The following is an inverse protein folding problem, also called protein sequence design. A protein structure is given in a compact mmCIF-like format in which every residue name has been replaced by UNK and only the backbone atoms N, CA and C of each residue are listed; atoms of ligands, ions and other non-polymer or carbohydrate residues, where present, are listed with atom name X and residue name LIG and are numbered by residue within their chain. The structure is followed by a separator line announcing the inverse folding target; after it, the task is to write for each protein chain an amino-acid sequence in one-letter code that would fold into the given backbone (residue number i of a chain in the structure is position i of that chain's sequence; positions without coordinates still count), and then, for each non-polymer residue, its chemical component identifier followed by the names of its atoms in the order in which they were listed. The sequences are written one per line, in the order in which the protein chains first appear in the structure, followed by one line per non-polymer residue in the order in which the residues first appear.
data_IF_982486319295
#
_entry.id   IF_982486319295
#
_cell.length_a   1.000
_cell.length_b   1.000
_cell.length_c   1.000
_cell.angle_alpha   90.00
_cell.angle_beta   90.00
_cell.angle_gamma   90.00
#
_symmetry.space_group_name_H-M   'P 1'
#
loop_
_entity.id
_entity.type
_entity.pdbx_description
1 polymer ?
#
# COMPACT_ATOMS: atom_id res chain seq x y z
N UNK A 1 -13.31 -1.07 -14.77
CA UNK A 1 -12.31 -1.03 -13.77
C UNK A 1 -13.29 0.54 -13.41
N UNK A 2 -14.08 1.00 -11.83
CA UNK A 2 -13.66 1.83 -11.21
C UNK A 2 -12.51 2.60 -10.66
N UNK A 3 -11.62 4.14 -10.74
CA UNK A 3 -10.69 4.53 -9.98
C UNK A 3 -11.48 5.40 -8.87
N UNK A 4 -11.18 5.05 -7.85
CA UNK A 4 -11.75 5.97 -6.36
C UNK A 4 -10.19 6.65 -5.58
N UNK A 5 -10.56 7.73 -6.01
CA UNK A 5 -8.93 9.06 -5.36
C UNK A 5 -8.44 8.86 -7.15
N UNK A 6 -8.33 10.68 -7.33
CA UNK A 6 -7.77 10.61 -8.94
C UNK A 6 -6.27 11.48 -8.54
N UNK A 7 -6.04 11.41 -7.38
CA UNK A 7 -4.24 11.96 -6.88
C UNK A 7 -3.28 11.24 -7.56
N UNK A 8 -1.90 11.52 -7.21
CA UNK A 8 -0.82 11.00 -7.61
C UNK A 8 -0.89 9.69 -8.24
N UNK A 9 -1.49 7.93 -7.06
CA UNK A 9 -1.40 7.56 -7.25
C UNK A 9 -2.25 7.06 -8.66
N UNK A 10 -3.86 7.51 -8.49
CA UNK A 10 -4.98 7.41 -9.52
C UNK A 10 -4.62 7.64 -11.11
N UNK A 11 -3.82 8.78 -10.96
CA UNK A 11 -3.57 9.18 -12.16
C UNK A 11 -2.28 8.09 -12.91
N UNK A 12 -1.29 7.30 -12.27
CA UNK A 12 -0.38 6.65 -12.82
C UNK A 12 -0.94 5.42 -12.88
N UNK A 13 -2.23 4.73 -12.57
CA UNK A 13 -2.92 3.92 -12.40
C UNK A 13 -3.31 3.77 -13.47
N UNK A 14 -4.13 5.07 -13.91
CA UNK A 14 -4.84 5.00 -15.24
C UNK A 14 -4.13 5.09 -16.35
N UNK A 15 -2.52 5.88 -16.27
CA UNK A 15 -1.65 5.51 -17.48
C UNK A 15 -1.31 3.98 -17.49
N UNK A 16 -1.08 3.38 -16.54
CA UNK A 16 -0.89 1.71 -17.45
C UNK A 16 -1.89 0.95 -17.17
N UNK A 17 -3.10 1.21 -16.94
CA UNK A 17 -4.68 0.43 -16.94
C UNK A 17 -4.32 0.63 -18.72
N UNK A 18 -4.07 1.77 -19.06
CA UNK A 18 -4.68 2.44 -20.61
C UNK A 18 -3.78 1.79 -21.15
N UNK A 19 -2.02 1.59 -20.78
CA UNK A 19 -0.98 1.30 -21.62
C UNK A 19 -1.26 -0.93 -21.66
N UNK A 20 -2.15 -0.95 -20.39
CA UNK A 20 -2.63 -2.85 -20.80
C UNK A 20 -3.45 -2.50 -21.60
N UNK A 21 -4.44 -2.19 -22.05
CA UNK A 21 -5.70 -1.95 -22.81
C UNK A 21 -7.12 -2.19 -21.50
N UNK A 22 -6.69 -1.90 -20.29
CA UNK A 22 -7.84 -1.63 -19.27
C UNK A 22 -9.21 -0.80 -19.64
N UNK A 23 -10.16 -1.65 -19.36
CA UNK A 23 -11.31 -1.03 -20.00
C UNK A 23 -11.66 -0.35 -18.30
N UNK A 24 -11.57 1.18 -18.60
CA UNK A 24 -11.97 2.66 -17.51
C UNK A 24 -13.23 2.48 -17.60
N UNK A 25 -14.06 2.51 -16.75
CA UNK A 25 -15.46 3.02 -16.85
C UNK A 25 -15.77 4.29 -16.39
N UNK A 26 -14.82 4.75 -15.22
CA UNK A 26 -15.43 5.76 -14.45
C UNK A 26 -14.24 5.96 -13.32
N UNK A 27 -14.06 7.38 -13.33
CA UNK A 27 -12.47 8.13 -11.93
C UNK A 27 -13.84 9.19 -11.14
N UNK A 28 -13.62 9.01 -9.99
CA UNK A 28 -13.88 9.77 -8.94
C UNK A 28 -13.01 10.61 -8.14
N UNK A 29 -13.25 11.92 -8.06
CA UNK A 29 -12.42 12.35 -6.84
C UNK A 29 -13.10 14.16 -7.00
N UNK A 30 -12.87 14.22 -4.86
CA UNK A 30 -13.69 15.35 -4.88
C UNK A 30 -13.24 16.28 -5.49
N UNK A 31 -12.14 16.64 -5.97
CA UNK A 31 -11.31 18.11 -6.09
C UNK A 31 -11.88 18.58 -7.08
N UNK A 32 -12.55 19.92 -7.57
CA UNK A 32 -12.99 20.72 -8.02
C UNK A 32 -12.55 21.03 -9.08
N UNK A 33 -11.19 20.88 -9.13
CA UNK A 33 -10.20 21.37 -10.41
C UNK A 33 -9.82 20.04 -11.34
N UNK A 34 -10.38 19.48 -10.90
CA UNK A 34 -10.69 18.56 -11.47
C UNK A 34 -12.15 17.58 -12.55
N UNK A 35 -12.74 18.02 -11.25
CA UNK A 35 -14.12 17.07 -11.53
C UNK A 35 -14.73 18.00 -13.02
N UNK A 36 -15.18 17.09 -13.60
CA UNK A 36 -15.60 17.38 -15.09
C UNK A 36 -14.82 17.45 -16.18
N UNK A 37 -13.60 17.13 -15.71
CA UNK A 37 -12.29 17.00 -17.07
C UNK A 37 -11.82 15.92 -17.18
N UNK A 38 -11.39 15.59 -19.05
CA UNK A 38 -11.27 14.39 -19.12
C UNK A 38 -10.34 13.39 -17.98
N UNK A 39 -10.46 12.66 -17.81
CA UNK A 39 -9.41 11.63 -16.59
C UNK A 39 -8.25 11.11 -17.49
N UNK A 40 -7.91 10.99 -18.67
CA UNK A 40 -7.20 10.48 -19.86
C UNK A 40 -5.45 11.79 -20.20
N UNK A 41 -6.22 13.19 -20.41
CA UNK A 41 -5.82 14.53 -20.74
C UNK A 41 -5.40 14.64 -18.96
N UNK A 42 -6.13 14.51 -17.88
CA UNK A 42 -5.54 15.03 -16.67
C UNK A 42 -4.62 14.20 -16.35
N UNK A 43 -4.50 12.84 -16.45
CA UNK A 43 -3.04 11.64 -16.46
C UNK A 43 -2.15 12.26 -17.21
N UNK A 44 -2.31 13.12 -18.37
CA UNK A 44 -1.29 13.51 -19.44
C UNK A 44 -1.01 12.19 -20.40
N UNK A 45 -2.35 11.26 -20.60
CA UNK A 45 -2.54 10.57 -22.08
C UNK A 45 -3.25 10.85 -22.83
N UNK A 46 -4.06 10.55 -23.94
CA UNK A 46 -4.72 10.70 -24.94
C UNK A 46 -6.51 10.74 -24.27
N UNK A 47 -7.21 11.62 -24.82
CA UNK A 47 -8.33 11.84 -24.44
C UNK A 47 -9.34 10.46 -24.13
N UNK A 48 -9.77 10.14 -23.38
CA UNK A 48 -10.60 8.92 -23.00
C UNK A 48 -12.29 9.18 -23.09
N UNK A 49 -12.65 10.05 -23.79
CA UNK A 49 -14.04 10.63 -23.01
C UNK A 49 -14.89 9.70 -21.75
N UNK A 50 -13.65 9.71 -20.72
CA UNK A 50 -13.98 9.62 -19.19
C UNK A 50 -14.15 10.81 -18.40
N UNK A 51 -15.40 11.56 -17.87
CA UNK A 51 -15.18 12.34 -17.08
C UNK A 51 -14.97 12.01 -15.70
N UNK A 52 -14.23 12.80 -14.78
CA UNK A 52 -14.28 12.86 -13.43
C UNK A 52 -15.12 13.52 -12.46
N UNK A 53 -16.04 12.60 -12.01
CA UNK A 53 -16.94 12.78 -11.27
C UNK A 53 -17.07 13.12 -9.78
N UNK A 54 -17.91 13.71 -9.19
CA UNK A 54 -18.17 13.87 -7.74
C UNK A 54 -17.97 12.48 -6.88
N UNK A 55 -17.59 12.36 -6.03
CA UNK A 55 -18.01 11.28 -5.10
C UNK A 55 -19.45 10.71 -4.37
N UNK A 56 -20.53 11.74 -4.73
CA UNK A 56 -22.32 11.92 -4.31
C UNK A 56 -22.66 11.22 -5.64
N UNK A 57 -21.68 11.13 -6.90
CA UNK A 57 -22.24 10.50 -8.35
C UNK A 57 -22.07 8.92 -8.37
N UNK A 58 -21.08 8.57 -7.46
CA UNK A 58 -20.47 6.91 -7.35
C UNK A 58 -20.99 5.86 -7.79
N UNK A 59 -22.62 6.07 -6.81
CA UNK A 59 -23.50 5.39 -7.18
C UNK A 59 -24.12 5.30 -8.70
N UNK A 60 -24.13 6.48 -9.29
CA UNK A 60 -24.38 6.51 -10.46
C UNK A 60 -24.07 5.79 -11.42
N UNK A 61 -22.37 6.28 -11.14
CA UNK A 61 -21.46 5.73 -12.48
C UNK A 61 -21.17 4.34 -12.30
N UNK A 62 -21.81 3.48 -10.90
CA UNK A 62 -21.52 2.43 -10.84
C UNK A 62 -23.17 1.43 -11.61
N UNK A 63 -23.83 2.27 -11.76
CA UNK A 63 -25.29 1.58 -12.50
C UNK A 63 -25.23 1.65 -13.87
N UNK A 64 -24.49 2.85 -14.43
CA UNK A 64 -24.22 3.36 -15.90
C UNK A 64 -23.43 2.46 -16.31
N UNK A 65 -21.96 1.98 -15.50
CA UNK A 65 -20.94 1.67 -16.09
C UNK A 65 -20.43 0.12 -15.62
N UNK A 66 -21.17 -0.54 -14.67
CA UNK A 66 -21.27 -1.64 -14.14
C UNK A 66 -19.63 -2.22 -14.02
N UNK A 67 -18.72 -1.77 -13.79
CA UNK A 67 -17.13 -1.78 -13.43
C UNK A 67 -17.56 -3.26 -12.62
N UNK A 68 -16.13 -4.14 -13.25
CA UNK A 68 -15.98 -5.38 -12.30
C UNK A 68 -15.37 -5.26 -10.90
N UNK A 69 -14.54 -4.39 -10.75
CA UNK A 69 -13.22 -3.74 -10.34
C UNK A 69 -12.90 -2.34 -9.81
N UNK A 70 -13.37 -2.02 -8.67
CA UNK A 70 -13.09 -0.76 -7.71
C UNK A 70 -11.50 -0.72 -7.42
N UNK A 71 -10.82 0.49 -7.67
CA UNK A 71 -9.27 0.24 -7.16
C UNK A 71 -9.38 1.89 -6.48
N UNK A 72 -9.26 1.61 -4.99
CA UNK A 72 -9.36 3.20 -4.09
C UNK A 72 -8.02 3.34 -3.70
N UNK A 73 -7.78 4.97 -4.04
CA UNK A 73 -6.49 5.28 -3.65
C UNK A 73 -6.42 6.82 -2.97
N UNK A 74 -8.06 6.87 -2.07
CA UNK A 74 -8.39 7.91 -1.85
C UNK A 74 -7.69 8.36 -0.21
N UNK A 75 -8.45 8.27 1.05
CA UNK A 75 -8.24 8.36 2.00
C UNK A 75 -9.14 7.81 3.04
N UNK A 76 -8.60 6.81 4.11
CA UNK A 76 -9.61 7.01 5.50
C UNK A 76 -10.98 6.85 5.36
N UNK A 77 -11.32 8.01 5.68
CA UNK A 77 -12.77 8.60 5.19
C UNK A 77 -13.37 8.13 4.03
N UNK A 78 -13.23 8.83 2.95
CA UNK A 78 -13.63 8.31 1.93
C UNK A 78 -13.82 7.10 1.30
N UNK A 79 -12.60 6.08 1.59
CA UNK A 79 -12.75 4.76 1.15
C UNK A 79 -13.90 4.46 2.21
N UNK A 80 -14.02 4.43 3.49
CA UNK A 80 -15.48 3.94 4.01
C UNK A 80 -16.15 4.41 3.05
N UNK A 81 -16.86 5.51 2.94
CA UNK A 81 -17.82 5.80 2.53
C UNK A 81 -18.08 4.99 0.68
N UNK A 82 -16.93 4.82 -0.08
CA UNK A 82 -16.85 4.30 -1.26
C UNK A 82 -17.22 2.61 -0.82
N UNK A 83 -16.61 2.17 -0.01
CA UNK A 83 -16.72 0.27 0.30
C UNK A 83 -18.15 0.35 0.28
N UNK A 84 -19.05 1.02 1.00
CA UNK A 84 -20.37 0.96 1.73
C UNK A 84 -20.87 0.68 0.30
N UNK A 85 -21.12 1.63 -0.50
CA UNK A 85 -21.75 1.92 -2.15
C UNK A 85 -21.09 0.64 -3.03
N UNK A 86 -19.56 0.59 -3.02
CA UNK A 86 -19.08 -0.60 -3.87
C UNK A 86 -19.52 -1.98 -3.60
N UNK A 87 -19.34 -1.87 -2.36
CA UNK A 87 -20.13 -3.27 -1.45
C UNK A 87 -20.57 -3.93 -2.06
N UNK A 88 -22.21 -2.92 -1.59
CA UNK A 88 -23.57 -3.05 -1.92
C UNK A 88 -23.78 -3.32 -3.37
N UNK A 89 -23.23 -3.35 -4.19
CA UNK A 89 -23.05 -3.02 -6.05
C UNK A 89 -22.57 -4.04 -6.38
N UNK A 90 -21.96 -5.26 -5.44
CA UNK A 90 -21.11 -6.67 -5.76
C UNK A 90 -19.94 -6.13 -6.69
N UNK A 91 -19.28 -5.04 -6.09
CA UNK A 91 -17.87 -4.92 -6.70
C UNK A 91 -16.92 -5.10 -5.92
N UNK A 92 -15.84 -6.24 -6.54
CA UNK A 92 -14.81 -6.63 -5.74
C UNK A 92 -13.80 -5.35 -5.94
N UNK A 93 -12.64 -4.90 -4.43
CA UNK A 93 -11.92 -3.86 -4.69
C UNK A 93 -10.90 -4.23 -4.47
N UNK A 94 -9.47 -3.03 -4.65
CA UNK A 94 -8.11 -2.77 -4.48
C UNK A 94 -8.06 -1.83 -4.04
N UNK A 95 -7.63 -2.05 -2.52
CA UNK A 95 -7.38 -0.85 -1.98
C UNK A 95 -6.18 -0.56 -1.28
N UNK A 96 -5.50 0.26 -1.74
CA UNK A 96 -4.34 1.18 -1.20
C UNK A 96 -4.54 2.32 -0.83
N UNK A 97 -5.09 2.66 0.40
CA UNK A 97 -5.74 3.88 0.98
C UNK A 97 -5.23 3.13 2.41
N UNK A 98 -4.27 4.09 2.84
CA UNK A 98 -3.49 3.66 4.12
C UNK A 98 -3.97 4.81 5.14
N UNK A 99 -3.52 4.71 6.46
CA UNK A 99 -4.27 5.45 7.67
C UNK A 99 -5.44 5.11 8.33
N UNK A 100 -5.55 4.01 7.98
CA UNK A 100 -6.77 3.55 8.77
C UNK A 100 -7.20 2.77 10.61
N UNK A 101 -7.33 3.62 11.47
CA UNK A 101 -8.05 3.03 12.26
C UNK A 101 -8.33 1.92 12.40
N UNK A 102 -7.70 1.34 13.42
CA UNK A 102 -8.13 -0.18 13.81
C UNK A 102 -9.59 -0.65 13.38
N UNK A 103 -10.32 0.19 14.31
CA UNK A 103 -11.91 -0.19 14.59
C UNK A 103 -12.24 0.76 12.64
N UNK A 104 -11.96 1.64 11.97
CA UNK A 104 -12.19 1.59 10.72
C UNK A 104 -11.67 0.70 9.26
N UNK A 105 -10.61 -0.05 9.83
CA UNK A 105 -10.44 -1.26 8.73
C UNK A 105 -11.16 -2.66 9.54
N UNK A 106 -11.45 -2.35 10.06
CA UNK A 106 -12.58 -3.70 10.76
C UNK A 106 -13.80 -3.56 10.18
N UNK A 107 -14.59 -2.14 10.39
CA UNK A 107 -16.27 -2.35 9.60
C UNK A 107 -15.55 -2.13 8.44
N UNK A 108 -14.90 -2.04 7.50
CA UNK A 108 -13.68 -2.07 6.30
C UNK A 108 -14.32 -3.81 5.72
N UNK A 109 -13.30 -4.12 6.62
CA UNK A 109 -13.56 -5.87 6.33
C UNK A 109 -15.17 -6.89 6.80
N UNK A 110 -15.67 -5.97 7.62
CA UNK A 110 -17.11 -6.25 7.54
C UNK A 110 -17.70 -5.98 6.53
N UNK A 111 -17.94 -5.52 5.96
CA UNK A 111 -18.55 -4.64 4.49
C UNK A 111 -18.67 -5.67 3.50
N UNK A 112 -17.19 -6.33 3.18
CA UNK A 112 -16.66 -6.76 2.28
C UNK A 112 -17.19 -7.99 2.47
N UNK A 113 -17.18 -8.64 3.29
CA UNK A 113 -17.60 -10.40 3.64
C UNK A 113 -19.12 -10.09 3.86
N UNK A 114 -19.57 -9.58 4.61
CA UNK A 114 -21.44 -9.22 4.50
C UNK A 114 -21.64 -9.11 2.99
N UNK A 115 -21.25 -8.34 2.40
CA UNK A 115 -21.79 -8.52 0.52
C UNK A 115 -20.91 -9.30 -0.26
N UNK A 116 -20.50 -10.16 0.35
CA UNK A 116 -19.85 -11.58 -0.44
C UNK A 116 -18.79 -10.85 -1.49
N UNK A 117 -17.94 -9.82 -1.54
CA UNK A 117 -17.52 -9.33 -2.60
C UNK A 117 -16.17 -10.22 -2.10
N UNK A 118 -14.95 -9.82 -3.09
CA UNK A 118 -13.17 -9.61 -2.82
C UNK A 118 -12.97 -8.73 -2.78
N UNK A 119 -11.81 -8.30 -1.90
CA UNK A 119 -10.72 -7.47 -1.64
C UNK A 119 -9.55 -7.85 -1.56
N UNK A 120 -8.06 -6.80 -2.54
CA UNK A 120 -7.48 -7.23 -1.47
C UNK A 120 -6.84 -5.84 -1.11
N UNK A 121 -6.87 -5.89 0.38
CA UNK A 121 -6.23 -4.69 0.88
C UNK A 121 -4.55 -4.74 1.30
N UNK A 122 -3.99 -3.51 1.19
CA UNK A 122 -2.68 -3.62 1.43
C UNK A 122 -1.77 -2.42 2.00
N UNK A 123 -1.18 -2.10 2.91
CA UNK A 123 -0.81 -0.76 2.88
C UNK A 123 0.27 0.03 1.91
N UNK A 124 1.08 -1.39 1.11
CA UNK A 124 2.05 -0.77 0.59
C UNK A 124 1.91 -2.39 -0.74
N UNK A 125 1.63 -1.63 -2.59
CA UNK A 125 0.65 -2.35 -3.09
C UNK A 125 2.25 -2.88 -3.90
N UNK A 126 3.68 -2.47 -3.76
CA UNK A 126 4.52 -2.68 -4.27
C UNK A 126 5.09 -4.48 -3.77
N UNK A 127 5.28 -4.78 -5.08
CA UNK A 127 5.13 -6.74 -5.06
C UNK A 127 6.56 -6.72 -3.93
N UNK A 128 7.47 -5.90 -4.74
CA UNK A 128 9.08 -6.03 -4.27
C UNK A 128 8.94 -5.53 -2.86
N UNK A 129 8.52 -4.66 -2.24
CA UNK A 129 8.10 -4.31 -0.78
C UNK A 129 7.38 -5.47 0.25
N UNK A 130 6.69 -6.03 -0.54
CA UNK A 130 6.21 -6.90 0.27
C UNK A 130 6.92 -8.75 0.25
N UNK A 131 7.48 -8.42 -1.20
CA UNK A 131 8.49 -9.67 -1.01
C UNK A 131 10.06 -9.57 -0.03
N UNK A 132 10.41 -8.40 0.35
CA UNK A 132 11.06 -7.68 1.28
C UNK A 132 10.49 -8.19 2.74
N UNK A 133 9.53 -7.98 2.92
CA UNK A 133 8.60 -8.24 4.33
C UNK A 133 8.49 -9.74 4.55
N UNK A 134 8.39 -10.19 3.65
CA UNK A 134 7.98 -11.85 3.93
C UNK A 134 9.54 -12.93 3.90
N UNK A 135 11.12 -11.98 3.61
CA UNK A 135 12.55 -12.12 3.53
C UNK A 135 12.65 -11.93 5.09
N UNK A 136 12.26 -10.26 5.65
CA UNK A 136 12.44 -9.95 6.84
C UNK A 136 11.90 -10.83 8.25
N UNK A 137 10.71 -11.24 7.51
CA UNK A 137 10.08 -11.95 8.65
C UNK A 137 10.76 -13.47 8.93
N UNK A 138 11.39 -14.39 7.68
CA UNK A 138 11.91 -15.35 7.56
C UNK A 138 12.84 -15.13 8.37
N UNK A 139 14.23 -14.27 7.46
CA UNK A 139 15.37 -14.00 8.74
C UNK A 139 15.69 -13.93 9.99
N UNK A 140 14.32 -13.04 10.40
CA UNK A 140 14.28 -12.58 11.69
C UNK A 140 13.90 -14.07 12.52
N UNK A 141 12.91 -15.02 11.88
CA UNK A 141 12.71 -16.33 12.85
C UNK A 141 13.81 -17.27 12.82
N UNK A 142 14.67 -16.87 11.41
CA UNK A 142 16.07 -17.76 11.87
C UNK A 142 16.89 -17.75 12.87
N UNK A 143 17.04 -15.91 12.90
CA UNK A 143 17.44 -15.51 14.09
C UNK A 143 17.37 -14.70 15.28
N UNK A 144 15.88 -15.00 15.76
CA UNK A 144 15.45 -13.82 16.87
C UNK A 144 16.32 -14.94 18.00
N UNK A 145 16.34 -16.42 18.01
CA UNK A 145 17.24 -16.88 19.65
C UNK A 145 18.67 -17.08 20.12
N UNK A 146 19.44 -16.13 18.74
CA UNK A 146 20.85 -16.00 18.43
C UNK A 146 21.33 -14.49 18.73
N UNK A 147 22.61 -13.74 18.59
CA UNK A 147 23.15 -12.76 19.25
C UNK A 147 22.91 -11.54 18.43
N UNK A 148 21.76 -11.55 17.45
CA UNK A 148 21.88 -10.52 16.17
C UNK A 148 21.12 -8.92 16.41
N UNK A 149 21.63 -8.00 16.50
CA UNK A 149 21.30 -6.73 16.39
C UNK A 149 20.46 -6.33 15.10
N UNK A 150 18.80 -5.41 15.31
CA UNK A 150 18.27 -5.59 14.37
C UNK A 150 18.49 -4.09 14.36
N UNK A 151 18.63 -3.41 12.56
CA UNK A 151 18.59 -1.85 13.04
C UNK A 151 17.71 -1.95 11.34
N UNK A 152 16.78 -0.78 11.25
CA UNK A 152 16.09 -0.28 10.08
C UNK A 152 16.59 1.23 9.48
N UNK A 153 16.84 0.61 8.30
CA UNK A 153 17.07 2.24 7.91
C UNK A 153 16.01 2.88 6.31
N UNK A 154 15.51 3.64 6.57
CA UNK A 154 14.53 3.95 5.65
C UNK A 154 15.12 5.51 4.82
N UNK A 155 14.90 5.91 3.64
CA UNK A 155 15.71 7.26 2.73
C UNK A 155 14.19 7.56 1.95
N UNK A 156 13.82 8.51 2.00
CA UNK A 156 12.70 9.64 1.14
C UNK A 156 12.77 10.99 0.87
N UNK A 157 12.71 11.36 -0.35
CA UNK A 157 12.67 12.53 -0.38
C UNK A 157 12.12 13.61 0.32
N UNK A 158 12.93 15.14 0.23
CA UNK A 158 12.37 16.09 0.86
C UNK A 158 11.11 16.78 1.69
N UNK A 159 10.81 16.20 0.97
CA UNK A 159 8.85 16.54 1.39
C UNK A 159 7.96 15.59 1.63
N UNK A 160 8.31 13.98 2.10
CA UNK A 160 7.59 13.56 2.96
C UNK A 160 7.54 13.85 4.47
N UNK A 161 6.22 13.75 4.95
CA UNK A 161 6.50 14.36 6.22
C UNK A 161 6.41 13.31 7.17
N UNK A 162 6.08 12.50 7.06
CA UNK A 162 5.93 11.16 7.79
C UNK A 162 7.19 10.31 8.27
N UNK A 163 7.52 10.78 9.74
CA UNK A 163 8.66 9.81 9.71
C UNK A 163 8.93 8.99 11.04
N UNK A 164 9.47 7.23 11.11
CA UNK A 164 9.43 6.36 10.06
C UNK A 164 8.63 6.06 9.04
N UNK A 165 8.28 6.44 7.94
CA UNK A 165 7.80 5.55 6.80
C UNK A 165 7.19 4.20 6.91
N UNK A 166 5.71 4.61 6.74
CA UNK A 166 4.75 3.38 7.06
C UNK A 166 5.38 2.32 6.81
N UNK A 167 5.81 2.24 5.67
CA UNK A 167 6.74 0.64 4.71
C UNK A 167 7.55 0.52 6.43
N UNK A 168 8.29 1.21 6.88
CA UNK A 168 9.65 1.06 7.87
C UNK A 168 8.96 0.61 9.70
N UNK A 169 7.73 1.66 9.95
CA UNK A 169 7.07 1.23 10.73
C UNK A 169 6.14 -0.18 10.94
N UNK A 170 5.93 -0.74 9.37
CA UNK A 170 5.74 -2.12 9.17
C UNK A 170 6.51 -3.01 9.40
N UNK A 171 7.88 -2.93 8.59
CA UNK A 171 8.46 -4.20 9.24
C UNK A 171 9.04 -4.05 10.32
N UNK A 172 9.07 -3.00 11.12
CA UNK A 172 9.46 -2.59 12.43
C UNK A 172 8.46 -3.74 13.07
N UNK A 173 7.13 -3.62 12.57
CA UNK A 173 6.01 -4.50 13.66
C UNK A 173 6.14 -5.85 13.25
N UNK A 174 6.44 -6.11 12.03
CA UNK A 174 6.94 -7.80 11.38
C UNK A 174 7.74 -8.48 12.59
N UNK A 175 9.15 -7.38 12.60
CA UNK A 175 10.20 -7.92 13.38
C UNK A 175 9.72 -8.24 14.69
N UNK A 176 8.66 -7.03 15.52
CA UNK A 176 8.41 -7.63 17.01
C UNK A 176 7.75 -8.27 17.06
N UNK A 177 6.70 -8.58 16.02
CA UNK A 177 5.55 -10.06 15.76
C UNK A 177 6.43 -10.91 16.36
N UNK A 178 7.78 -11.21 15.29
CA UNK A 178 8.30 -12.30 15.34
C UNK A 178 9.38 -12.75 16.61
N UNK A 179 9.50 -11.53 16.71
CA UNK A 179 10.09 -11.70 18.52
C UNK A 179 9.36 -12.03 19.76
N UNK A 180 7.59 -11.47 19.76
CA UNK A 180 6.52 -12.22 20.21
C UNK A 180 6.43 -10.87 21.68
N UNK A 181 7.49 -10.01 21.23
CA UNK A 181 7.18 -8.46 22.08
C UNK A 181 6.11 -7.16 21.29
N UNK A 182 5.88 -6.46 21.87
CA UNK A 182 5.25 -5.25 21.30
C UNK A 182 6.28 -4.21 21.24
N UNK A 183 6.27 -3.61 19.74
CA UNK A 183 7.00 -2.89 19.17
C UNK A 183 7.49 -1.72 20.14
N UNK A 184 6.55 -0.75 20.79
CA UNK A 184 6.06 0.83 21.23
C UNK A 184 7.57 0.03 22.94
N UNK A 185 8.10 -1.50 22.76
CA UNK A 185 8.80 -1.89 23.75
C UNK A 185 10.02 -1.98 23.47
N UNK A 186 10.75 -1.96 22.15
CA UNK A 186 11.57 -2.57 21.71
C UNK A 186 12.46 -1.20 20.47
N UNK A 187 11.37 -0.43 20.09
CA UNK A 187 11.37 0.39 19.15
C UNK A 187 12.64 2.00 19.66
N UNK A 188 13.71 2.34 19.03
CA UNK A 188 14.43 3.28 19.14
C UNK A 188 14.19 3.86 18.24
N UNK A 189 14.21 4.84 18.35
CA UNK A 189 13.97 5.98 16.98
C UNK A 189 15.26 7.02 16.65
N UNK A 190 15.94 6.60 16.35
CA UNK A 190 17.69 7.49 16.18
C UNK A 190 18.62 6.91 17.51
N UNK A 191 19.61 7.51 17.34
CA UNK A 191 20.62 7.54 18.20
C UNK A 191 21.06 9.05 18.45
N UNK A 192 21.24 9.25 19.93
CA UNK A 192 21.68 10.51 20.17
C UNK A 192 22.46 10.54 21.62
N UNK A 193 23.29 11.03 21.88
CA UNK A 193 24.40 11.09 23.20
C UNK A 193 25.11 9.80 23.06
N UNK A 194 25.25 9.84 24.56
CA UNK A 194 26.68 8.81 25.21
C UNK A 194 25.86 7.69 25.70
N UNK A 195 25.80 6.25 25.20
CA UNK A 195 25.22 5.24 25.74
C UNK A 195 25.48 4.45 24.93
N UNK A 196 25.59 3.18 25.08
CA UNK A 196 25.44 1.76 24.13
C UNK A 196 24.46 1.38 24.07
N UNK A 197 24.28 0.20 22.90
CA UNK A 197 22.99 0.03 22.31
C UNK A 197 22.36 -1.23 23.55
N UNK A 198 21.14 -0.79 23.41
CA UNK A 198 19.89 -2.03 24.35
C UNK A 198 19.98 -3.02 24.02
N UNK A 199 20.18 -4.64 24.73
CA UNK A 199 19.80 -5.75 24.00
C UNK A 199 18.77 -6.35 23.25
N UNK A 200 18.34 -6.36 22.24
CA UNK A 200 16.88 -6.99 21.69
C UNK A 200 15.96 -5.97 21.14
N UNK A 201 16.73 -4.02 21.42
CA UNK A 201 16.22 -3.12 20.20
C UNK A 201 15.90 -3.26 19.39
N UNK A 202 14.76 -2.92 18.76
CA UNK A 202 14.99 -2.41 17.14
C UNK A 202 15.18 -1.01 16.85
N UNK A 203 16.54 -0.62 16.27
CA UNK A 203 16.54 0.51 15.69
C UNK A 203 15.69 1.29 14.74
N UNK A 204 15.25 2.43 14.52
CA UNK A 204 14.68 2.73 13.37
C UNK A 204 15.36 4.24 13.16
N UNK A 205 15.75 4.15 11.87
CA UNK A 205 16.43 5.69 11.29
C UNK A 205 15.57 6.06 9.81
N UNK A 206 15.36 7.36 10.15
CA UNK A 206 14.68 7.91 8.68
C UNK A 206 15.48 8.64 7.95
N UNK A 207 15.82 8.68 6.92
CA UNK A 207 16.57 10.04 6.17
C UNK A 207 15.86 10.37 4.92
N UNK A 208 15.80 12.11 5.18
CA UNK A 208 15.38 13.00 4.36
C UNK A 208 16.30 13.55 3.29
N UNK A 209 16.27 12.78 2.19
CA UNK A 209 17.53 13.79 1.00
C UNK A 209 17.02 14.05 -0.39
N UNK A 210 17.22 14.93 -1.32
CA UNK A 210 16.32 15.08 -2.38
C UNK A 210 15.30 14.50 -3.14
N UNK A 211 15.05 13.88 -3.74
CA UNK A 211 14.26 13.46 -5.16
C UNK A 211 13.89 11.76 -4.22
N UNK A 212 14.62 10.89 -3.67
CA UNK A 212 14.58 9.76 -3.02
C UNK A 212 12.98 9.04 -3.19
N UNK A 213 12.96 7.84 -4.33
CA UNK A 213 11.61 7.64 -3.86
C UNK A 213 10.84 6.74 -3.23
N UNK A 214 12.24 6.10 -2.28
CA UNK A 214 11.64 5.14 -1.44
C UNK A 214 12.81 3.91 -1.33
N UNK A 215 13.78 4.02 -0.19
CA UNK A 215 14.45 2.85 0.34
C UNK A 215 14.46 2.20 1.84
N UNK A 216 14.25 0.78 1.78
CA UNK A 216 14.09 0.08 2.93
C UNK A 216 15.32 -0.44 3.17
N UNK A 217 16.35 -0.49 4.17
CA UNK A 217 17.13 -1.44 4.29
C UNK A 217 16.68 -2.10 5.90
N UNK A 218 17.02 -3.32 6.02
CA UNK A 218 16.86 -4.36 7.34
C UNK A 218 18.66 -4.57 7.57
N UNK A 219 19.01 -4.42 8.74
CA UNK A 219 20.24 -4.93 9.20
C UNK A 219 19.97 -5.91 9.89
N UNK A 220 20.69 -6.97 10.04
CA UNK A 220 20.79 -8.38 11.06
C UNK A 220 22.15 -8.54 11.64
N UNK A 221 22.61 -7.83 12.40
CA UNK A 221 24.04 -8.06 12.34
C UNK A 221 24.30 -8.76 14.34
N UNK A 222 25.77 -9.24 13.98
CA UNK A 222 26.62 -9.84 15.23
C UNK A 222 28.03 -9.30 15.11
N UNK A 223 28.78 -9.91 15.99
CA UNK A 223 30.07 -10.34 16.07
C UNK A 223 30.61 -10.36 15.18
N UNK A 224 31.27 -10.34 14.26
CA UNK A 224 31.88 -10.81 13.07
C UNK A 224 31.30 -10.90 11.86
N UNK A 225 29.88 -10.79 11.85
CA UNK A 225 29.30 -10.74 10.24
C UNK A 225 27.54 -10.10 10.45
N UNK A 226 27.45 -9.72 9.49
CA UNK A 226 26.17 -8.61 9.00
C UNK A 226 25.57 -9.48 7.86
N UNK A 227 24.45 -9.74 7.87
CA UNK A 227 23.16 -9.79 6.71
C UNK A 227 22.19 -8.34 6.45
N UNK A 228 22.32 -7.87 5.21
CA UNK A 228 21.53 -6.87 4.67
C UNK A 228 20.33 -7.53 4.05
N UNK A 229 19.41 -7.30 4.09
CA UNK A 229 17.96 -7.13 3.16
C UNK A 229 17.82 -5.82 2.85
N UNK A 230 17.40 -5.14 1.79
CA UNK A 230 17.92 -4.34 0.74
C UNK A 230 16.13 -3.86 -0.16
N UNK A 231 15.76 -2.73 0.14
CA UNK A 231 14.65 -2.67 -1.18
C UNK A 231 14.78 -1.37 -1.80
N UNK A 232 14.70 -0.92 -3.03
CA UNK A 232 14.71 0.14 -3.30
C UNK A 232 13.45 0.00 -4.60
N UNK A 233 12.84 1.34 -4.38
CA UNK A 233 12.58 1.86 -5.38
C UNK A 233 12.92 2.87 -6.61
N UNK A 234 13.05 2.98 -7.28
CA UNK A 234 13.22 3.87 -8.61
C UNK A 234 12.20 4.70 -8.93
N UNK A 235 10.78 4.13 -8.80
CA UNK A 235 9.66 5.03 -9.40
C UNK A 235 8.48 4.41 -8.94
N UNK A 236 7.91 5.00 -8.93
CA UNK A 236 6.44 4.78 -8.75
C UNK A 236 5.55 3.34 -9.17
N UNK A 237 6.05 3.20 -10.60
CA UNK A 237 5.46 2.29 -11.37
C UNK A 237 5.88 1.22 -11.01
N UNK A 238 6.71 0.85 -9.60
CA UNK A 238 6.90 -0.89 -8.49
C UNK A 238 5.33 -0.64 -7.92
N UNK A 239 4.84 0.37 -7.81
CA UNK A 239 3.02 0.34 -6.95
C UNK A 239 2.48 -0.04 -7.83
N UNK A 240 2.32 0.76 -8.65
CA UNK A 240 1.23 0.57 -10.07
C UNK A 240 1.52 -0.92 -10.54
N UNK A 241 2.13 -1.31 -10.45
CA UNK A 241 2.25 -2.84 -10.83
C UNK A 241 1.75 -3.37 -10.23
N UNK A 242 1.94 -3.69 -8.64
CA UNK A 242 1.36 -4.54 -7.90
C UNK A 242 -0.24 -4.36 -7.80
N UNK A 243 -0.51 -3.10 -8.13
CA UNK A 243 -2.20 -2.58 -8.10
C UNK A 243 -2.62 -3.80 -9.60
N UNK A 244 -1.72 -3.41 -10.27
CA UNK A 244 -2.25 -4.42 -11.59
C UNK A 244 -2.59 -5.93 -11.53
N UNK A 245 -1.60 -6.50 -10.71
CA UNK A 245 -1.44 -7.84 -10.29
C UNK A 245 -2.65 -8.00 -9.28
N UNK A 246 -2.80 -7.12 -8.58
CA UNK A 246 -4.08 -7.40 -7.62
C UNK A 246 -5.44 -7.43 -8.61
N UNK A 247 -5.86 -6.76 -9.27
CA UNK A 247 -6.71 -6.54 -10.06
C UNK A 247 -7.33 -7.38 -10.57
N UNK A 248 -6.00 -8.15 -11.32
CA UNK A 248 -6.25 -9.82 -12.22
C UNK A 248 -6.56 -10.35 -10.98
N UNK A 249 -5.87 -10.80 -10.06
CA UNK A 249 -6.21 -11.41 -9.10
C UNK A 249 -7.41 -11.62 -8.06
N UNK A 250 -8.25 -10.49 -7.93
CA UNK A 250 -9.52 -10.12 -7.12
C UNK A 250 -10.25 -10.50 -8.23
N UNK A 251 -10.17 -10.55 -9.09
CA UNK A 251 -11.63 -11.57 -10.47
C UNK A 251 -11.92 -12.57 -10.22
N UNK A 252 -13.45 -12.24 -9.90
CA UNK A 252 -14.07 -14.01 -9.54
C UNK A 252 -13.84 -14.15 -8.21
N UNK A 253 -13.16 -13.20 -7.11
CA UNK A 253 -12.65 -14.01 -5.83
C UNK A 253 -14.05 -13.32 -4.68
N UNK A 254 -14.00 -14.18 -3.62
CA UNK A 254 -14.63 -14.02 -2.20
C UNK A 254 -13.85 -13.88 -1.12
N UNK A 255 -14.16 -12.57 -0.71
CA UNK A 255 -13.40 -12.35 0.66
C UNK A 255 -12.11 -11.75 1.22
N UNK A 256 -10.95 -11.48 1.80
CA UNK A 256 -10.41 -10.66 2.02
C UNK A 256 -9.01 -10.93 1.96
N UNK A 257 -8.21 -10.77 1.19
CA UNK A 257 -6.47 -11.07 0.31
C UNK A 257 -5.74 -10.33 1.01
N UNK A 258 -5.00 -10.54 0.64
CA UNK A 258 -3.24 -9.01 1.27
C UNK A 258 -2.32 -9.28 -0.29
N UNK A 259 -1.52 -8.53 -0.21
CA UNK A 259 -0.32 -8.36 -1.59
C UNK A 259 0.58 -9.76 -1.39
N UNK A 260 0.58 -10.46 -0.43
CA UNK A 260 1.39 -11.78 -0.37
C UNK A 260 0.50 -12.50 -0.70
N UNK A 261 -0.82 -12.64 -0.97
CA UNK A 261 -1.55 -13.58 -1.36
C UNK A 261 -1.44 -13.36 -2.68
N UNK A 262 -1.55 -12.81 -3.55
CA UNK A 262 -1.77 -11.97 -5.15
C UNK A 262 0.12 -12.78 -5.47
N UNK A 263 0.81 -12.06 -4.51
CA UNK A 263 2.51 -13.09 -5.13
C UNK A 263 2.59 -14.49 -5.08
N UNK A 264 2.19 -14.88 -4.18
CA UNK A 264 1.55 -16.72 -4.42
C UNK A 264 0.67 -17.17 -5.41
N UNK A 265 -0.14 -16.48 -5.93
CA UNK A 265 -0.95 -16.96 -6.76
C UNK A 265 0.09 -16.89 -7.88
N UNK A 266 1.48 -16.26 -8.08
CA UNK A 266 2.16 -16.41 -9.48
C UNK A 266 1.50 -15.36 -10.34
N UNK A 267 0.60 -14.30 -9.73
CA UNK A 267 0.07 -13.13 -10.91
C UNK A 267 0.87 -12.11 -10.76
N UNK A 268 2.04 -11.90 -10.01
CA UNK A 268 2.48 -10.66 -9.63
C UNK A 268 4.40 -10.75 -10.72
#
# INVERSE_FOLDING_TARGET
MLILGFGRMGKEILKECVAQNFNICGVIDPAEDLVGKDAGLVAGVKELGIKINKPKELGRVINDRKPDVAVDFSNPSACLENSEIVAKSGINMVIGTTGFKAKELETLKERILENEIGAVISPNMSIGVNVFWELVEEAVKLLKDRDYDIEIVEAHHRFKKDAPSGTALRTAEIIAKVMGKNLKELAAYGREGFHERKKGEIGIHAIRAGDIVGEHRVLLSTIGERIEITHIAHSRAAFVKGVIAAIKFIKGKKGIYSMRDVIRAGLA
#
